data_IF_347212406290
#
_entry.id   IF_347212406290
#
_cell.length_a   1.000
_cell.length_b   1.000
_cell.length_c   1.000
_cell.angle_alpha   90.00
_cell.angle_beta   90.00
_cell.angle_gamma   90.00
#
_symmetry.space_group_name_H-M   'P 1'
#
loop_
_entity.id
_entity.type
_entity.pdbx_description
1 polymer ?
#
# COMPACT_ATOMS: atom_id res chain seq x y z
N UNK A 1 -19.64 -1.50 20.48
CA UNK A 1 -19.74 -0.40 18.94
C UNK A 1 -19.30 -2.39 18.55
N UNK A 2 -20.12 -2.85 17.55
CA UNK A 2 -20.10 -4.45 16.89
C UNK A 2 -18.10 -3.99 16.09
N UNK A 3 -17.81 -5.06 16.17
CA UNK A 3 -16.39 -5.52 15.29
C UNK A 3 -16.37 -4.78 13.83
N UNK A 4 -17.59 -5.07 13.62
CA UNK A 4 -17.97 -4.57 11.78
C UNK A 4 -17.97 -2.82 11.55
N UNK A 5 -18.45 -2.47 12.73
CA UNK A 5 -18.91 -1.33 12.61
C UNK A 5 -17.18 -0.63 13.17
N UNK A 6 -16.50 -0.99 13.72
CA UNK A 6 -15.06 -1.04 14.28
C UNK A 6 -13.87 -0.59 12.98
N UNK A 7 -14.02 -2.28 12.06
CA UNK A 7 -13.64 -2.17 10.88
C UNK A 7 -13.96 -1.00 10.07
N UNK A 8 -15.32 -0.41 9.67
CA UNK A 8 -15.89 0.28 8.87
C UNK A 8 -15.87 1.51 9.30
N UNK A 9 -15.35 2.04 10.62
CA UNK A 9 -14.51 3.45 10.82
C UNK A 9 -13.08 3.02 9.79
N UNK A 10 -12.51 2.26 10.72
CA UNK A 10 -10.89 2.70 10.67
C UNK A 10 -10.66 2.08 8.96
N UNK A 11 -11.49 1.59 8.22
CA UNK A 11 -11.46 1.52 6.56
C UNK A 11 -11.56 3.11 6.18
N UNK A 12 -12.79 3.73 6.86
CA UNK A 12 -13.07 5.36 6.31
C UNK A 12 -12.16 6.26 7.05
N UNK A 13 -11.37 6.02 7.99
CA UNK A 13 -10.42 6.61 8.14
C UNK A 13 -9.17 7.07 7.62
N UNK A 14 -8.52 5.02 7.66
CA UNK A 14 -7.66 5.08 6.24
C UNK A 14 -7.47 5.92 5.31
N UNK A 15 -9.22 5.88 4.35
CA UNK A 15 -9.32 5.96 2.92
C UNK A 15 -9.23 8.16 3.34
N UNK A 16 -9.83 8.48 4.56
CA UNK A 16 -9.26 9.95 4.74
C UNK A 16 -8.43 10.03 4.88
N UNK A 17 -7.50 9.60 5.33
CA UNK A 17 -6.10 10.00 5.37
C UNK A 17 -5.05 9.77 3.98
N UNK A 18 -5.43 8.69 3.56
CA UNK A 18 -4.77 8.56 1.99
C UNK A 18 -5.27 9.40 0.99
N UNK A 19 -6.63 10.00 0.50
CA UNK A 19 -7.01 10.64 0.32
C UNK A 19 -6.45 12.48 0.40
N UNK A 20 -6.42 12.42 1.64
CA UNK A 20 -5.53 13.86 2.15
C UNK A 20 -4.06 13.41 1.80
N UNK A 21 -3.41 12.65 1.98
CA UNK A 21 -2.03 11.91 1.20
C UNK A 21 -1.62 12.49 -0.08
N UNK A 22 -3.07 12.19 -0.71
CA UNK A 22 -2.55 12.00 -1.90
C UNK A 22 -2.54 14.05 -2.89
N UNK A 23 -3.54 14.92 -1.62
CA UNK A 23 -3.93 16.24 -2.65
C UNK A 23 -2.52 17.37 -1.78
N UNK A 24 -1.67 16.61 -0.77
CA UNK A 24 -0.48 16.91 -0.15
C UNK A 24 0.71 16.72 -0.97
N UNK A 25 1.76 17.49 -1.68
CA UNK A 25 3.30 17.66 -2.26
C UNK A 25 3.84 16.68 -1.56
N UNK A 26 4.96 16.47 -2.07
CA UNK A 26 5.46 15.16 -1.79
C UNK A 26 6.73 15.98 -0.62
N UNK A 27 6.14 15.90 0.54
CA UNK A 27 6.88 16.92 1.80
C UNK A 27 6.53 15.62 3.63
N UNK A 28 6.77 16.12 4.36
CA UNK A 28 6.77 15.78 5.72
C UNK A 28 4.87 15.22 6.12
N UNK A 29 4.82 16.14 5.86
CA UNK A 29 2.91 15.84 6.33
C UNK A 29 2.53 15.00 5.47
N UNK A 30 2.53 14.84 4.13
CA UNK A 30 2.29 13.62 3.44
C UNK A 30 2.50 12.46 3.70
N UNK A 31 3.73 12.17 4.10
CA UNK A 31 4.43 11.11 4.97
C UNK A 31 3.53 10.36 6.02
N UNK A 32 3.75 11.64 7.06
CA UNK A 32 2.44 11.51 7.94
C UNK A 32 1.00 11.15 7.74
N UNK A 33 0.55 11.69 6.98
CA UNK A 33 -0.96 11.06 6.30
C UNK A 33 -1.26 9.63 6.06
N UNK A 34 -0.09 9.16 5.00
CA UNK A 34 0.39 7.92 4.25
C UNK A 34 0.49 7.02 5.84
N UNK A 35 1.23 7.29 6.58
CA UNK A 35 1.04 6.39 7.62
C UNK A 35 0.45 6.30 8.38
N UNK A 36 -0.26 7.09 8.74
CA UNK A 36 -1.63 7.24 9.80
C UNK A 36 -2.80 5.86 8.41
N UNK A 37 -2.83 6.46 7.23
CA UNK A 37 -3.74 5.80 6.54
C UNK A 37 -3.34 4.30 6.46
N UNK A 38 -2.01 4.05 6.47
CA UNK A 38 -1.41 2.49 6.45
C UNK A 38 -1.74 1.49 7.73
N UNK A 39 -1.57 2.82 9.23
CA UNK A 39 -2.21 2.50 10.51
C UNK A 39 -3.38 1.70 10.84
N UNK A 40 -4.33 2.08 10.31
CA UNK A 40 -5.91 2.28 9.87
C UNK A 40 -6.01 1.06 9.12
N UNK A 41 -5.75 1.31 8.05
CA UNK A 41 -6.02 -0.29 7.53
C UNK A 41 -4.82 -1.27 7.71
N UNK A 42 -4.21 -1.32 7.90
CA UNK A 42 -3.70 -2.36 9.27
C UNK A 42 -4.22 -2.95 10.31
N UNK A 43 -4.61 -1.77 10.88
CA UNK A 43 -5.83 -2.67 12.10
C UNK A 43 -6.93 -3.02 11.45
N UNK A 44 -7.74 -2.29 10.38
CA UNK A 44 -8.93 -2.91 10.14
C UNK A 44 -8.58 -4.27 9.26
N UNK A 45 -7.64 -4.66 8.75
CA UNK A 45 -6.72 -5.98 8.10
C UNK A 45 -6.55 -7.10 9.64
N UNK A 46 -6.45 -6.87 10.17
CA UNK A 46 -6.01 -7.24 11.53
C UNK A 46 -7.27 -7.99 12.34
N UNK A 47 -8.56 -7.05 12.10
CA UNK A 47 -10.04 -7.59 12.78
C UNK A 47 -10.50 -8.35 11.72
N UNK A 48 -10.39 -7.86 10.22
CA UNK A 48 -10.78 -8.53 9.43
C UNK A 48 -10.06 -8.92 8.01
N UNK A 49 -9.12 -9.77 8.10
CA UNK A 49 -8.40 -9.92 6.83
C UNK A 49 -8.77 -10.51 5.37
N UNK A 50 -10.37 -10.72 5.43
CA UNK A 50 -10.88 -11.29 4.31
C UNK A 50 -11.50 -9.67 3.50
N UNK A 51 -11.45 -8.50 4.02
CA UNK A 51 -12.36 -7.58 3.84
C UNK A 51 -11.29 -7.18 1.84
N UNK A 52 -11.47 -6.79 1.27
CA UNK A 52 -10.92 -7.04 0.14
C UNK A 52 -10.84 -5.26 -0.16
N UNK A 53 -11.95 -4.34 0.46
CA UNK A 53 -11.76 -3.04 0.35
C UNK A 53 -10.50 -2.58 1.35
N UNK A 54 -10.51 -2.86 2.29
CA UNK A 54 -9.70 -2.75 3.49
C UNK A 54 -7.82 -3.01 3.20
N UNK A 55 -7.87 -4.33 2.22
CA UNK A 55 -6.78 -4.45 1.65
C UNK A 55 -6.08 -3.23 0.08
N UNK A 56 -7.11 -3.06 -0.44
CA UNK A 56 -7.34 -2.63 -1.65
C UNK A 56 -6.32 -0.62 -0.69
N UNK A 57 -7.19 -0.27 0.02
CA UNK A 57 -6.14 0.77 0.86
C UNK A 57 -5.02 0.96 1.43
N UNK A 58 -4.61 -0.52 2.27
CA UNK A 58 -3.50 -0.57 2.52
C UNK A 58 -2.70 -0.79 1.29
N UNK A 59 -3.03 -1.31 0.61
CA UNK A 59 -1.63 -1.60 -0.97
C UNK A 59 -1.67 -0.60 -1.43
N UNK A 60 -2.77 0.44 -1.62
CA UNK A 60 -2.21 1.87 -2.07
C UNK A 60 -1.61 2.65 -1.21
N UNK A 61 -1.95 2.79 -0.15
CA UNK A 61 -0.94 3.28 1.59
C UNK A 61 0.43 3.25 1.42
N UNK A 62 0.82 1.51 1.37
CA UNK A 62 2.05 0.74 1.48
C UNK A 62 2.88 1.47 0.56
N UNK A 63 1.87 1.47 -0.83
CA UNK A 63 2.79 1.62 -2.49
C UNK A 63 3.36 3.17 -2.05
N UNK A 64 2.51 3.96 -1.50
CA UNK A 64 2.84 5.36 -1.53
C UNK A 64 3.96 5.71 -0.62
N UNK A 65 3.51 4.80 0.84
CA UNK A 65 4.88 5.26 1.48
C UNK A 65 6.23 4.86 1.19
N UNK A 66 6.26 3.50 0.05
CA UNK A 66 7.32 3.15 -0.33
C UNK A 66 8.21 3.85 -1.25
N UNK A 67 6.76 4.37 -2.12
CA UNK A 67 7.23 5.36 -3.32
C UNK A 67 8.26 6.77 -2.58
N UNK A 68 7.91 7.21 -1.75
CA UNK A 68 8.06 8.43 -0.99
C UNK A 68 9.48 8.14 0.12
N UNK A 69 9.75 7.25 0.50
CA UNK A 69 10.92 6.66 1.24
C UNK A 69 12.35 6.32 1.01
N UNK A 70 13.32 6.47 1.67
CA UNK A 70 14.68 5.75 1.27
C UNK A 70 14.69 4.80 0.34
N UNK A 71 15.90 3.89 0.13
CA UNK A 71 15.78 2.67 -0.23
C UNK A 71 15.68 2.06 0.60
N UNK A 72 16.38 2.13 1.95
CA UNK A 72 15.61 1.10 2.86
C UNK A 72 14.75 0.39 3.04
N UNK A 73 13.49 1.54 3.53
CA UNK A 73 12.50 1.59 3.76
C UNK A 73 11.58 1.12 3.05
N UNK A 74 11.97 1.81 1.54
CA UNK A 74 11.32 1.38 0.12
C UNK A 74 11.88 -0.42 -0.11
N UNK A 75 12.33 -0.96 0.35
CA UNK A 75 12.81 -2.39 -0.21
C UNK A 75 11.89 -2.76 0.62
N UNK A 76 11.78 -2.75 2.35
CA UNK A 76 10.94 -3.45 3.12
C UNK A 76 9.49 -3.17 2.76
N UNK A 77 8.71 -2.09 3.00
CA UNK A 77 7.66 -1.51 2.79
C UNK A 77 7.05 -2.15 1.00
N UNK A 78 7.93 -2.13 0.03
CA UNK A 78 8.01 -3.23 -1.35
C UNK A 78 7.85 -4.68 -0.91
N UNK A 79 8.40 -5.28 0.17
CA UNK A 79 7.72 -6.49 0.34
C UNK A 79 6.72 -6.73 1.28
N UNK A 80 6.30 -5.90 2.50
CA UNK A 80 5.13 -5.98 2.95
C UNK A 80 3.99 -5.85 1.91
N UNK A 81 3.46 -4.58 0.65
CA UNK A 81 3.34 -4.33 -0.16
C UNK A 81 2.81 -6.01 -1.05
N UNK A 82 3.98 -6.42 -1.10
CA UNK A 82 3.79 -7.91 -2.25
C UNK A 82 3.05 -9.20 -1.27
N UNK A 83 3.21 -9.03 -0.30
CA UNK A 83 2.31 -9.62 0.47
C UNK A 83 0.69 -9.27 0.91
N UNK A 84 0.55 -8.46 1.50
CA UNK A 84 -1.23 -7.79 1.32
C UNK A 84 -1.92 -7.87 -0.23
N UNK A 85 -0.43 -7.22 -1.45
CA UNK A 85 -1.30 -7.46 -2.93
C UNK A 85 -1.47 -9.28 -2.93
N UNK A 86 -0.95 -10.03 -2.79
CA UNK A 86 -0.77 -11.42 -3.27
C UNK A 86 -1.97 -12.10 -2.33
N UNK A 87 -2.39 -11.31 -0.67
CA UNK A 87 -3.52 -11.98 -0.37
C UNK A 87 -4.70 -11.38 -0.99
N UNK A 88 -4.88 -9.87 -1.35
CA UNK A 88 -5.91 -9.34 -1.96
C UNK A 88 -6.07 -10.07 -3.70
N UNK A 89 -5.07 -10.77 -4.12
CA UNK A 89 -5.52 -11.51 -5.36
C UNK A 89 -5.95 -12.71 -5.39
N UNK A 90 -5.74 -13.47 -3.93
CA UNK A 90 -6.28 -14.67 -3.31
C UNK A 90 -7.32 -14.72 -3.29
N UNK A 91 -7.94 -13.76 -2.80
CA UNK A 91 -9.62 -12.87 -2.66
C UNK A 91 -10.24 -12.50 -3.61
N UNK A 92 -9.66 -11.64 -4.38
CA UNK A 92 -10.10 -11.19 -5.64
C UNK A 92 -9.32 -11.25 -7.06
N UNK A 93 -9.15 -12.37 -7.26
CA UNK A 93 -8.14 -12.61 -8.65
C UNK A 93 -8.52 -11.82 -9.95
N UNK A 94 -9.65 -11.50 -10.44
CA UNK A 94 -9.67 -11.10 -10.99
C UNK A 94 -10.11 -9.25 -11.12
N UNK A 95 -9.47 -8.77 -9.92
CA UNK A 95 -9.49 -7.08 -9.98
C UNK A 95 -8.41 -6.93 -10.80
N UNK A 96 -9.36 -5.95 -11.42
CA UNK A 96 -8.07 -4.68 -12.50
C UNK A 96 -7.40 -4.63 -11.78
N UNK A 97 -7.36 -3.62 -10.36
CA UNK A 97 -6.75 -3.07 -9.65
C UNK A 97 -5.24 -3.53 -9.47
N UNK A 98 -5.71 -5.10 -8.35
CA UNK A 98 -4.62 -5.43 -7.78
C UNK A 98 -3.65 -6.30 -9.19
N UNK A 99 -3.90 -6.31 -10.14
CA UNK A 99 -3.57 -7.13 -11.29
C UNK A 99 -2.87 -5.66 -11.64
N UNK A 100 -3.16 -4.56 -11.56
CA UNK A 100 -2.20 -3.24 -12.13
C UNK A 100 -1.15 -2.63 -11.30
N UNK A 101 -1.07 -2.90 -10.02
CA UNK A 101 -0.58 -2.91 -9.03
C UNK A 101 0.73 -3.79 -9.00
N UNK A 102 0.13 -5.18 -9.40
CA UNK A 102 1.10 -6.20 -9.44
C UNK A 102 2.43 -5.72 -10.82
N UNK A 103 1.71 -5.56 -11.64
CA UNK A 103 2.02 -5.21 -13.10
C UNK A 103 3.46 -3.84 -12.78
N UNK A 104 2.79 -3.23 -12.39
CA UNK A 104 3.85 -2.03 -11.35
C UNK A 104 5.28 -2.23 -10.80
N UNK A 105 4.72 -3.56 -9.98
CA UNK A 105 5.79 -3.44 -8.67
C UNK A 105 6.68 -4.11 -9.88
N UNK A 106 6.34 -5.27 -10.74
CA UNK A 106 7.40 -5.82 -11.83
C UNK A 106 8.25 -4.85 -12.25
N UNK A 107 6.95 -3.87 -12.93
CA UNK A 107 8.30 -2.82 -13.97
C UNK A 107 9.57 -2.07 -13.35
N UNK A 108 8.83 -1.37 -12.06
CA UNK A 108 9.62 -0.76 -11.20
C UNK A 108 11.08 -1.53 -10.61
N UNK A 109 10.32 -2.88 -10.15
CA UNK A 109 12.02 -4.03 -9.74
C UNK A 109 12.74 -4.04 -10.92
N UNK A 110 12.42 -4.25 -12.11
CA UNK A 110 13.11 -4.48 -13.31
C UNK A 110 13.98 -3.39 -13.83
N UNK A 111 13.25 -2.20 -13.86
CA UNK A 111 14.13 -0.46 -13.85
C UNK A 111 15.08 -0.40 -12.70
N UNK A 112 15.05 -0.85 -11.52
CA UNK A 112 15.81 -0.52 -10.55
C UNK A 112 16.97 -1.59 -10.68
N UNK A 113 16.55 -2.85 -10.63
CA UNK A 113 17.83 -3.52 -11.13
C UNK A 113 18.80 -3.17 -12.58
N UNK A 114 17.87 -3.04 -13.75
CA UNK A 114 18.51 -2.59 -15.49
C UNK A 114 19.55 -1.54 -14.45
N UNK A 115 18.84 -0.27 -13.66
CA UNK A 115 20.20 0.82 -13.21
C UNK A 115 21.33 0.33 -12.41
N UNK A 116 20.86 -0.62 -11.75
CA UNK A 116 22.32 -1.27 -11.37
C UNK A 116 23.53 -2.53 -11.73
N UNK A 117 22.91 -2.98 -13.19
CA UNK A 117 23.49 -3.55 -14.21
C UNK A 117 24.09 -2.43 -15.21
N UNK A 118 23.52 -1.34 -15.32
CA UNK A 118 24.30 -0.40 -16.19
C UNK A 118 25.93 0.38 -15.87
N UNK A 119 25.87 0.07 -14.61
CA UNK A 119 26.99 0.64 -13.59
C UNK A 119 28.34 -0.56 -13.36
N UNK A 120 28.12 -1.59 -13.93
CA UNK A 120 29.20 -2.63 -14.52
C UNK A 120 28.96 -3.32 -15.54
N UNK A 121 29.11 -2.03 -16.69
CA UNK A 121 29.47 -3.07 -18.22
C UNK A 121 30.10 -1.56 -18.86
#
# INVERSE_FOLDING_TARGET
>A
MSEKDKVGWLYRSAMACYTKACTEDVNKSRLEWLRKAHDHALEAHKLNGSDVDVLSVLCSATGKLAEDSNIYDKIKLGFEFLNYLNEAIALQADSYEFLHMRGRLAYQVKTALCKFSVSFI
#
